data_IF_096034307801
#
_entry.id   IF_096034307801
#
_cell.length_a   1.000
_cell.length_b   1.000
_cell.length_c   1.000
_cell.angle_alpha   90.00
_cell.angle_beta   90.00
_cell.angle_gamma   90.00
#
_symmetry.space_group_name_H-M   'P 1'
#
loop_
_entity.id
_entity.type
_entity.pdbx_description
1 polymer ?
#
# COMPACT_ATOMS: atom_id res chain seq x y z
N UNK A 1 31.94 -4.53 -1.72
CA UNK A 1 30.63 -4.49 -1.18
C UNK A 1 30.42 -3.00 -1.25
N UNK A 2 29.04 -2.21 -2.01
CA UNK A 2 29.24 -1.00 -1.98
C UNK A 2 28.28 -0.89 -0.91
N UNK A 3 28.24 -0.23 0.07
CA UNK A 3 27.77 0.17 1.66
C UNK A 3 26.92 1.29 0.91
N UNK A 4 25.42 0.80 -0.02
CA UNK A 4 24.62 2.27 0.06
C UNK A 4 23.67 2.47 1.19
N UNK A 5 24.34 3.57 2.00
CA UNK A 5 23.89 3.95 3.00
C UNK A 5 22.11 4.82 2.75
N UNK A 6 21.66 5.00 3.39
CA UNK A 6 20.28 5.53 2.39
C UNK A 6 20.26 7.13 3.12
N UNK A 7 20.26 7.83 2.05
CA UNK A 7 20.02 9.22 1.94
C UNK A 7 18.57 9.67 2.82
N UNK A 8 18.47 10.17 3.67
CA UNK A 8 17.05 10.69 4.57
C UNK A 8 17.11 11.82 4.36
N UNK A 9 16.52 11.59 3.28
CA UNK A 9 15.47 13.28 3.05
C UNK A 9 14.20 13.14 3.80
N UNK A 10 14.10 14.12 4.67
CA UNK A 10 13.51 14.33 5.49
C UNK A 10 11.97 14.00 5.66
N UNK A 11 11.06 12.73 6.06
CA UNK A 11 9.74 12.87 6.12
C UNK A 11 9.14 13.75 7.26
N UNK A 12 8.34 14.12 6.52
CA UNK A 12 7.69 15.28 7.42
C UNK A 12 6.32 14.42 7.62
N UNK A 13 6.00 13.98 9.01
CA UNK A 13 4.42 13.61 9.42
C UNK A 13 3.94 15.05 9.66
N UNK A 14 3.46 15.32 8.86
CA UNK A 14 2.97 17.11 9.00
C UNK A 14 1.71 17.20 9.75
N UNK A 15 0.69 16.03 9.97
CA UNK A 15 -0.49 16.23 10.78
C UNK A 15 -1.16 14.73 11.70
N UNK A 16 -1.64 15.09 12.69
CA UNK A 16 -2.22 13.73 13.21
C UNK A 16 -3.71 14.10 13.62
N UNK A 17 -4.99 13.53 12.84
CA UNK A 17 -5.59 13.70 13.75
C UNK A 17 -6.66 12.73 14.58
N UNK A 18 -6.97 12.98 15.50
CA UNK A 18 -7.47 12.14 16.41
C UNK A 18 -9.32 12.01 16.39
N UNK A 19 -10.08 10.97 16.42
CA UNK A 19 -11.10 10.87 16.34
C UNK A 19 -11.20 9.33 16.53
N UNK A 20 -12.86 9.06 17.84
CA UNK A 20 -12.52 7.92 18.62
C UNK A 20 -12.99 6.54 17.53
N UNK A 21 -13.37 7.03 16.00
CA UNK A 21 -14.16 6.06 15.55
C UNK A 21 -12.75 5.73 14.21
N UNK A 22 -12.36 6.44 13.87
CA UNK A 22 -11.15 6.14 12.67
C UNK A 22 -9.57 5.79 13.59
N UNK A 23 -9.73 5.48 14.40
CA UNK A 23 -8.24 5.60 15.07
C UNK A 23 -6.90 6.51 14.47
N UNK A 24 -5.44 6.36 14.79
CA UNK A 24 -4.76 7.58 14.39
C UNK A 24 -4.27 7.27 13.12
N UNK A 25 -3.97 8.42 11.99
CA UNK A 25 -3.66 8.28 10.57
C UNK A 25 -2.23 8.65 10.60
N UNK A 26 -1.28 8.24 10.27
CA UNK A 26 -0.08 8.81 9.48
C UNK A 26 -0.26 9.49 8.56
N UNK A 27 0.34 10.87 7.64
CA UNK A 27 0.62 11.25 6.84
C UNK A 27 1.99 11.15 6.39
N UNK A 28 2.21 10.35 5.57
CA UNK A 28 3.44 10.93 5.17
C UNK A 28 3.30 10.86 3.62
N UNK A 29 4.68 11.87 3.15
CA UNK A 29 4.37 12.75 2.07
C UNK A 29 6.45 13.22 1.70
N UNK A 30 6.59 13.39 0.47
CA UNK A 30 7.86 13.93 0.11
C UNK A 30 8.09 15.64 0.03
N UNK A 31 9.18 15.76 0.50
CA UNK A 31 9.88 17.26 0.93
C UNK A 31 9.20 18.17 -0.49
N UNK A 32 9.75 17.26 -1.44
CA UNK A 32 9.94 17.64 -2.68
C UNK A 32 8.29 17.71 -3.51
N UNK A 33 7.81 16.70 -3.05
CA UNK A 33 5.84 15.98 -3.52
C UNK A 33 5.77 15.21 -4.20
N UNK A 34 5.05 14.29 -4.18
CA UNK A 34 4.66 12.96 -4.53
C UNK A 34 4.06 12.89 -6.09
N UNK A 35 5.20 12.47 -6.78
CA UNK A 35 4.39 11.99 -8.14
C UNK A 35 3.66 11.06 -8.28
N UNK A 36 2.78 10.85 -9.55
CA UNK A 36 2.34 9.53 -9.85
C UNK A 36 2.94 8.55 -9.73
N UNK A 37 4.38 8.69 -10.73
CA UNK A 37 4.88 7.14 -10.27
C UNK A 37 5.24 6.08 -8.85
N UNK A 38 5.82 7.37 -7.96
CA UNK A 38 6.19 7.06 -6.37
C UNK A 38 4.69 6.76 -5.68
N UNK A 39 3.56 6.99 -6.29
CA UNK A 39 2.28 6.87 -5.61
C UNK A 39 1.75 5.42 -5.86
N UNK A 40 1.89 5.08 -7.36
CA UNK A 40 2.30 3.50 -7.67
C UNK A 40 3.24 2.59 -6.89
N UNK A 41 4.28 2.77 -7.06
CA UNK A 41 5.16 2.18 -6.15
C UNK A 41 5.06 2.13 -5.22
N UNK A 42 4.57 2.91 -3.89
CA UNK A 42 3.80 2.75 -2.68
C UNK A 42 2.41 2.26 -2.69
N UNK A 43 1.61 2.48 -3.25
CA UNK A 43 0.27 1.29 -3.02
C UNK A 43 0.21 0.22 -3.94
N UNK A 44 1.39 -0.44 -5.01
CA UNK A 44 1.62 -1.67 -5.07
C UNK A 44 2.08 -2.57 -3.30
N UNK A 45 2.69 -1.70 -2.94
CA UNK A 45 3.66 -2.68 -1.63
C UNK A 45 2.05 -2.25 -0.63
N UNK A 46 1.58 -1.50 -0.67
CA UNK A 46 0.68 -1.58 0.26
C UNK A 46 -0.33 -2.45 0.17
N UNK A 47 -1.01 -2.57 -1.27
CA UNK A 47 -1.56 -3.81 -1.79
C UNK A 47 -1.32 -5.43 -1.59
N UNK A 48 0.39 -5.39 -1.61
CA UNK A 48 1.33 -6.89 -1.62
C UNK A 48 0.39 -7.64 0.28
N UNK A 49 1.32 -6.42 0.98
CA UNK A 49 1.28 -6.44 2.66
C UNK A 49 -0.04 -6.46 3.24
N UNK A 50 -0.79 -5.51 2.66
CA UNK A 50 -1.75 -5.03 3.45
C UNK A 50 -2.48 -6.56 4.49
N UNK A 51 -3.21 -7.26 3.55
CA UNK A 51 -3.89 -8.35 3.82
C UNK A 51 -3.20 -9.49 4.38
N UNK A 52 -1.18 -10.08 3.77
CA UNK A 52 -0.05 -10.67 4.61
C UNK A 52 0.14 -10.59 5.67
N UNK A 53 0.69 -9.32 5.90
CA UNK A 53 1.28 -8.57 7.16
C UNK A 53 0.76 -7.66 7.89
N UNK A 54 0.21 -6.25 7.49
CA UNK A 54 -0.48 -5.38 8.57
C UNK A 54 -1.45 -5.65 8.98
N UNK A 55 -2.58 -6.68 8.32
CA UNK A 55 -3.61 -7.02 9.25
C UNK A 55 -3.27 -8.08 10.23
N UNK A 56 -1.90 -8.69 10.18
CA UNK A 56 -1.32 -9.60 11.28
C UNK A 56 -0.87 -9.13 12.62
N UNK A 57 -0.50 -7.83 12.16
CA UNK A 57 -0.04 -6.99 13.49
C UNK A 57 -1.03 -6.21 14.12
N UNK A 58 -2.31 -5.59 13.20
CA UNK A 58 -3.24 -5.27 13.76
C UNK A 58 -3.83 -6.07 15.47
N UNK A 59 -4.19 -5.09 16.04
CA UNK A 59 -4.81 -5.81 17.57
C UNK A 59 -6.35 -6.04 16.82
N UNK A 60 -7.20 -7.07 17.87
CA UNK A 60 -8.10 -7.46 17.48
C UNK A 60 -9.35 -6.04 16.98
N UNK A 61 -9.07 -5.24 18.33
CA UNK A 61 -10.43 -4.39 18.48
C UNK A 61 -10.22 -2.96 17.10
N UNK A 62 -8.82 -2.94 16.39
CA UNK A 62 -8.83 -2.52 15.46
C UNK A 62 -9.28 -3.34 14.26
N UNK A 63 -9.34 -4.75 14.19
CA UNK A 63 -9.59 -5.45 13.01
C UNK A 63 -10.86 -5.28 12.33
N UNK A 64 -12.07 -4.87 13.64
CA UNK A 64 -13.41 -4.65 13.40
C UNK A 64 -13.94 -2.89 12.60
N UNK A 65 -12.90 -2.81 12.68
CA UNK A 65 -13.35 -0.91 12.09
C UNK A 65 -12.92 -0.87 10.90
N UNK A 66 -14.11 -0.66 10.09
CA UNK A 66 -14.36 -0.63 8.47
C UNK A 66 -12.93 0.73 7.83
N UNK A 67 -12.65 1.28 8.81
CA UNK A 67 -12.07 2.38 8.69
C UNK A 67 -10.05 1.65 8.30
N UNK A 68 -9.90 0.89 8.47
CA UNK A 68 -9.12 -0.07 8.16
C UNK A 68 -9.16 -1.62 7.10
N UNK A 69 -10.29 -1.30 6.16
CA UNK A 69 -10.74 -2.25 5.43
C UNK A 69 -9.42 -2.24 4.40
N UNK A 70 -9.21 -3.27 3.69
CA UNK A 70 -8.07 -3.41 2.94
C UNK A 70 -8.13 -2.61 1.44
N UNK A 71 -7.62 -1.85 0.76
CA UNK A 71 -7.21 -1.46 -0.41
C UNK A 71 -7.41 -2.69 -1.12
N UNK A 72 -6.61 -3.67 -0.79
CA UNK A 72 -6.30 -5.00 -1.39
C UNK A 72 -7.68 -5.94 -1.85
N UNK A 73 -8.41 -5.69 -1.04
CA UNK A 73 -9.64 -6.06 -1.65
C UNK A 73 -11.12 -5.45 -1.71
N UNK A 74 -11.15 -4.25 -0.67
CA UNK A 74 -11.93 -3.27 -0.78
C UNK A 74 -12.38 -2.19 -1.78
N UNK A 75 -10.87 -1.65 -2.53
CA UNK A 75 -11.09 -0.38 -3.70
C UNK A 75 -12.00 -0.57 -4.41
N UNK A 76 -12.32 0.85 -4.92
CA UNK A 76 -13.10 0.41 -6.63
C UNK A 76 -11.94 -0.02 -7.01
N UNK A 77 -10.60 0.04 -7.72
CA UNK A 77 -9.93 -0.92 -8.07
C UNK A 77 -9.78 -2.26 -8.24
N UNK A 78 -9.78 -2.84 -6.41
CA UNK A 78 -9.81 -3.77 -6.24
C UNK A 78 -11.01 -4.65 -6.97
N UNK A 79 -12.11 -3.85 -6.82
CA UNK A 79 -13.80 -4.11 -7.12
C UNK A 79 -13.56 -4.85 -9.04
N UNK A 80 -13.20 -3.59 -9.55
CA UNK A 80 -12.67 -3.53 -11.15
C UNK A 80 -11.69 -4.88 -11.32
N UNK A 81 -10.69 -5.29 -10.83
CA UNK A 81 -9.73 -6.13 -11.19
C UNK A 81 -10.64 -7.86 -10.47
N UNK A 82 -11.69 -7.47 -9.51
CA UNK A 82 -12.56 -8.73 -9.41
C UNK A 82 -12.96 -9.25 -10.83
N UNK A 83 -14.02 -8.46 -10.62
CA UNK A 83 -14.79 -8.87 -12.32
C UNK A 83 -13.90 -8.85 -13.36
N UNK A 84 -12.62 -8.58 -13.47
CA UNK A 84 -12.16 -8.96 -14.74
C UNK A 84 -11.24 -10.57 -14.30
N UNK A 85 -10.69 -10.42 -13.23
CA UNK A 85 -10.60 -12.08 -12.66
C UNK A 85 -11.71 -12.98 -13.00
N UNK A 86 -13.04 -12.71 -12.60
CA UNK A 86 -14.15 -13.63 -13.19
C UNK A 86 -14.10 -13.85 -14.13
N UNK A 87 -13.93 -12.62 -15.27
CA UNK A 87 -14.08 -13.08 -16.87
C UNK A 87 -13.34 -13.57 -17.12
N UNK A 88 -11.75 -13.71 -16.83
CA UNK A 88 -10.14 -14.16 -17.01
C UNK A 88 -10.73 -15.66 -16.55
N UNK A 89 -11.52 -16.09 -15.34
CA UNK A 89 -11.66 -17.47 -15.20
C UNK A 89 -12.60 -18.28 -15.93
N UNK A 90 -13.55 -17.49 -16.45
CA UNK A 90 -14.35 -17.67 -17.05
C UNK A 90 -14.23 -18.36 -18.56
N UNK A 91 -13.08 -17.50 -19.00
CA UNK A 91 -13.13 -17.86 -20.49
C UNK A 91 -11.82 -18.76 -21.00
N UNK A 92 -11.34 -19.86 -20.41
CA UNK A 92 -10.17 -20.55 -20.14
C UNK A 92 -8.78 -20.11 -20.94
N UNK A 93 -8.63 -18.41 -20.92
CA UNK A 93 -7.55 -17.96 -21.03
C UNK A 93 -7.22 -17.59 -22.66
N UNK A 94 -6.86 -16.51 -22.92
CA UNK A 94 -6.31 -15.81 -23.99
C UNK A 94 -6.30 -14.48 -23.79
N UNK A 95 -7.08 -13.69 -23.28
CA UNK A 95 -7.13 -12.06 -23.30
C UNK A 95 -7.05 -11.51 -21.68
N UNK A 96 -6.04 -11.31 -20.95
CA UNK A 96 -5.81 -10.44 -20.26
C UNK A 96 -6.77 -9.14 -20.31
N UNK A 97 -7.51 -8.88 -19.66
CA UNK A 97 -8.33 -7.50 -19.64
C UNK A 97 -7.32 -5.94 -19.82
N UNK A 98 -6.46 -6.16 -19.22
CA UNK A 98 -5.23 -5.38 -19.06
C UNK A 98 -3.62 -5.81 -19.36
N UNK A 99 -3.69 -5.06 -20.73
CA UNK A 99 -2.58 -5.84 -20.90
C UNK A 99 -1.01 -5.09 -20.05
N UNK A 100 0.33 -5.86 -20.28
CA UNK A 100 1.40 -5.60 -19.37
C UNK A 100 2.08 -4.64 -20.42
N UNK A 101 2.08 -2.87 -19.93
CA UNK A 101 2.83 -2.46 -20.85
C UNK A 101 4.39 -2.43 -19.92
N UNK A 102 5.36 -1.66 -21.07
CA UNK A 102 6.95 -1.56 -20.83
C UNK A 102 7.12 -0.51 -19.67
N UNK A 103 6.36 0.58 -19.09
CA UNK A 103 6.17 0.99 -17.55
C UNK A 103 6.00 0.19 -16.76
N UNK A 104 5.21 -1.19 -16.89
CA UNK A 104 5.19 -1.94 -16.31
C UNK A 104 6.18 -3.13 -15.88
N UNK A 105 6.80 -3.59 -17.42
CA UNK A 105 7.89 -4.52 -17.32
C UNK A 105 9.14 -3.74 -16.29
N UNK A 106 9.41 -2.46 -16.67
CA UNK A 106 10.28 -1.73 -16.21
C UNK A 106 10.61 -1.79 -14.47
N UNK A 107 9.10 -1.74 -13.76
CA UNK A 107 8.93 -1.48 -12.29
C UNK A 107 8.63 -2.77 -11.58
N UNK A 108 7.81 -3.77 -12.53
CA UNK A 108 6.63 -4.51 -11.43
C UNK A 108 8.00 -5.83 -12.45
N UNK A 109 8.22 -6.70 -11.01
CA UNK A 109 9.06 -8.07 -11.62
C UNK A 109 8.17 -9.26 -12.00
N UNK A 110 8.52 -10.41 -12.32
CA UNK A 110 8.24 -11.27 -13.22
C UNK A 110 7.35 -12.19 -12.22
N UNK A 111 7.55 -12.08 -10.57
CA UNK A 111 6.77 -12.70 -9.79
C UNK A 111 5.46 -11.96 -9.68
N UNK A 112 5.64 -11.08 -9.60
CA UNK A 112 4.14 -9.68 -9.29
C UNK A 112 3.56 -9.89 -10.56
N UNK A 113 3.84 -9.79 -11.58
CA UNK A 113 3.11 -10.12 -13.07
C UNK A 113 2.36 -11.61 -13.29
N UNK A 114 3.03 -12.64 -12.93
CA UNK A 114 3.10 -14.24 -13.22
C UNK A 114 2.67 -14.09 -11.80
N UNK A 115 1.72 -13.72 -11.09
CA UNK A 115 1.28 -14.31 -9.55
C UNK A 115 0.70 -15.19 -9.54
N UNK A 116 1.10 -15.91 -8.69
CA UNK A 116 0.45 -17.76 -8.59
C UNK A 116 0.10 -18.04 -7.30
N UNK A 117 -1.18 -18.44 -7.45
CA UNK A 117 -2.37 -19.10 -6.18
C UNK A 117 -1.07 -19.26 -5.23
N UNK A 118 -1.04 -18.84 -3.87
CA UNK A 118 -0.53 -19.84 -2.66
C UNK A 118 -1.32 -18.85 -1.62
N UNK A 119 -0.77 -19.31 0.08
CA UNK A 119 -1.26 -19.42 0.89
C UNK A 119 -1.60 -18.09 1.55
N UNK A 120 -0.80 -17.14 1.17
CA UNK A 120 -0.88 -15.79 1.87
C UNK A 120 -1.65 -14.72 1.08
N UNK A 121 -2.08 -15.03 -0.32
CA UNK A 121 -2.63 -14.68 -1.12
C UNK A 121 -4.24 -15.31 -1.57
N UNK A 122 -4.32 -15.99 -0.57
CA UNK A 122 -5.71 -16.79 -0.97
C UNK A 122 -7.01 -15.89 -0.90
N UNK A 123 -7.13 -15.34 0.19
CA UNK A 123 -8.28 -14.21 1.18
C UNK A 123 -8.57 -13.33 -0.46
N UNK A 124 -7.95 -12.53 -0.82
CA UNK A 124 -7.59 -11.85 -1.77
C UNK A 124 -8.07 -12.48 -3.38
N UNK A 125 -7.30 -13.68 -3.42
CA UNK A 125 -7.22 -14.03 -4.68
C UNK A 125 -6.62 -13.90 -5.59
N UNK A 126 -4.88 -14.57 -5.98
CA UNK A 126 -3.88 -14.28 -7.04
C UNK A 126 -4.68 -13.55 -7.73
N UNK A 127 -5.59 -14.17 -8.79
CA UNK A 127 -5.80 -13.36 -9.94
C UNK A 127 -6.27 -11.67 -9.71
N UNK A 128 -7.44 -11.70 -8.72
CA UNK A 128 -7.52 -9.96 -8.41
C UNK A 128 -6.70 -9.64 -7.71
N UNK A 129 -5.47 -9.62 -6.80
CA UNK A 129 -4.29 -9.31 -6.75
C UNK A 129 -3.35 -9.10 -8.07
N UNK A 130 -3.12 -9.80 -8.89
CA UNK A 130 -2.69 -9.49 -9.79
C UNK A 130 -3.17 -8.56 -10.57
N UNK A 131 -4.93 -8.73 -10.96
CA UNK A 131 -5.29 -7.19 -11.74
C UNK A 131 -5.48 -6.07 -10.60
N UNK A 132 -5.47 -6.10 -9.84
CA UNK A 132 -5.72 -4.75 -9.07
C UNK A 132 -3.98 -4.23 -9.14
N UNK A 133 -2.86 -4.66 -8.85
CA UNK A 133 -1.69 -4.35 -9.54
C UNK A 133 -1.79 -3.67 -10.95
N UNK A 134 -2.26 -4.26 -11.66
CA UNK A 134 -2.25 -4.26 -13.02
C UNK A 134 -3.31 -2.91 -13.48
N UNK A 135 -4.54 -2.88 -12.50
CA UNK A 135 -5.30 -1.07 -12.63
C UNK A 135 -4.63 -0.31 -12.01
N UNK A 136 -3.59 -0.42 -10.83
CA UNK A 136 -3.14 0.50 -10.24
C UNK A 136 -1.85 1.33 -11.51
N UNK A 137 -1.27 0.40 -11.88
CA UNK A 137 -0.11 0.55 -13.09
C UNK A 137 -1.18 1.08 -14.21
N UNK A 138 -2.04 0.95 -14.66
CA UNK A 138 -3.09 1.47 -16.29
C UNK A 138 -4.02 3.08 -15.60
N UNK A 139 -3.50 3.36 -14.19
CA UNK A 139 -3.97 4.82 -14.21
C UNK A 139 -3.24 5.72 -14.50
N UNK A 140 -3.54 7.03 -15.09
CA UNK A 140 -3.20 7.86 -16.26
C UNK A 140 -2.85 9.05 -15.05
N UNK A 141 -3.21 9.35 -14.03
CA UNK A 141 -2.70 10.26 -13.18
C UNK A 141 -2.71 10.04 -11.81
N UNK A 142 -2.50 11.28 -11.17
CA UNK A 142 -2.36 11.04 -9.21
C UNK A 142 -3.93 10.93 -9.06
N UNK A 143 -4.88 11.65 -9.72
CA UNK A 143 -6.40 11.72 -9.12
C UNK A 143 -7.06 10.41 -9.38
N UNK A 144 -7.13 9.75 -10.85
CA UNK A 144 -7.67 8.22 -10.84
C UNK A 144 -7.16 7.51 -9.79
N UNK A 145 -6.10 7.23 -9.82
CA UNK A 145 -5.22 6.39 -8.90
C UNK A 145 -5.66 6.94 -7.37
N UNK A 146 -6.19 8.01 -6.45
CA UNK A 146 -6.36 8.33 -5.43
C UNK A 146 -8.13 8.06 -5.01
N UNK A 147 -8.51 8.43 -5.94
CA UNK A 147 -10.67 7.54 -6.53
C UNK A 147 -10.64 6.31 -5.95
N UNK A 148 -9.69 5.81 -7.24
CA UNK A 148 -9.21 4.25 -7.20
C UNK A 148 -9.31 3.30 -5.99
N UNK A 149 -8.44 4.04 -5.11
CA UNK A 149 -8.02 3.57 -4.00
C UNK A 149 -9.24 3.34 -2.49
N UNK A 150 -10.19 4.65 -3.12
CA UNK A 150 -11.33 4.47 -2.31
C UNK A 150 -11.95 3.17 -1.95
N UNK A 151 -12.72 3.17 -1.20
CA UNK A 151 -13.67 2.02 -0.37
C UNK A 151 -14.75 2.41 -0.70
N UNK A 152 -16.05 1.23 -0.63
CA UNK A 152 -17.40 1.69 -0.17
C UNK A 152 -17.83 2.37 -1.45
N UNK A 153 -17.76 1.53 -2.65
CA UNK A 153 -17.95 2.80 -3.61
C UNK A 153 -17.69 4.08 -4.07
N UNK A 154 -16.46 4.38 -3.57
CA UNK A 154 -15.84 5.48 -3.50
C UNK A 154 -15.83 6.50 -2.24
N UNK A 155 -17.09 6.36 -1.45
CA UNK A 155 -17.47 6.95 -0.28
C UNK A 155 -16.10 6.90 0.52
N UNK A 156 -15.52 6.26 1.06
CA UNK A 156 -14.88 6.06 2.50
C UNK A 156 -13.59 5.92 1.78
N UNK A 157 -12.35 6.32 2.88
CA UNK A 157 -11.00 5.83 3.07
C UNK A 157 -10.68 4.48 3.77
N UNK A 158 -10.06 3.53 3.36
CA UNK A 158 -9.51 2.32 4.00
C UNK A 158 -8.58 2.45 4.67
N UNK A 159 -7.87 1.46 4.79
CA UNK A 159 -6.70 0.94 5.23
C UNK A 159 -5.27 2.29 4.93
N UNK A 160 -5.37 2.31 3.96
CA UNK A 160 -4.39 3.46 2.92
C UNK A 160 -5.28 4.50 2.02
N UNK A 161 -4.95 6.00 1.82
CA UNK A 161 -5.27 6.66 0.96
C UNK A 161 -4.41 7.57 0.47
N UNK A 162 -4.84 8.16 -0.67
CA UNK A 162 -3.76 9.48 -0.88
C UNK A 162 -4.75 10.84 -0.71
N UNK A 163 -4.13 11.43 -0.17
CA UNK A 163 -4.48 12.77 0.10
C UNK A 163 -3.74 13.78 -0.71
N UNK A 164 -4.63 14.12 -1.62
CA UNK A 164 -4.34 15.22 -2.85
C UNK A 164 -4.32 16.70 -2.34
N UNK A 165 -3.33 17.63 -2.79
CA UNK A 165 -3.46 18.66 -2.14
C UNK A 165 -3.10 19.59 -3.48
N UNK A 166 -3.24 20.77 -3.63
CA UNK A 166 -2.90 21.88 -4.48
C UNK A 166 -1.39 22.52 -4.32
N UNK A 167 -0.56 22.45 -4.88
CA UNK A 167 0.69 23.43 -4.83
C UNK A 167 0.47 24.32 -4.28
N UNK A 168 -0.08 25.54 -4.63
CA UNK A 168 0.26 26.60 -4.66
C UNK A 168 -0.54 27.29 -2.94
N UNK A 169 -1.60 26.49 -2.44
CA UNK A 169 -2.40 27.00 -0.81
C UNK A 169 -2.46 25.88 -0.09
N UNK A 170 -1.47 24.34 -0.35
CA UNK A 170 -2.00 22.72 0.29
C UNK A 170 -3.57 22.72 0.53
N UNK A 171 -3.80 23.13 -0.24
CA UNK A 171 -5.86 23.54 -0.11
C UNK A 171 -5.95 21.19 -0.26
N UNK A 172 -6.79 20.56 0.45
CA UNK A 172 -6.93 19.17 -0.26
C UNK A 172 -8.09 18.74 -1.12
N UNK A 173 -7.68 18.20 -2.00
CA UNK A 173 -8.58 18.30 -3.19
C UNK A 173 -9.92 17.10 -2.98
N UNK A 174 -10.98 17.53 -3.39
CA UNK A 174 -12.09 16.96 -2.83
C UNK A 174 -12.05 15.62 -4.24
N UNK A 175 -11.76 14.62 -3.47
CA UNK A 175 -12.09 13.17 -4.79
C UNK A 175 -13.65 12.94 -4.93
N UNK A 176 -14.49 13.76 -4.77
CA UNK A 176 -16.03 13.70 -4.61
C UNK A 176 -16.43 14.18 -5.92
N UNK A 177 -15.48 15.61 -6.62
CA UNK A 177 -15.92 16.44 -7.73
C UNK A 177 -14.63 16.08 -8.55
N UNK A 178 -14.72 15.51 -9.65
CA UNK A 178 -14.12 15.83 -10.73
C UNK A 178 -13.05 16.84 -10.44
N UNK A 179 -11.99 16.94 -10.54
CA UNK A 179 -11.02 17.95 -10.72
C UNK A 179 -11.23 18.78 -12.23
N UNK A 180 -11.63 20.14 -12.54
CA UNK A 180 -11.55 20.71 -13.93
C UNK A 180 -10.04 20.81 -14.51
N UNK A 181 -9.09 20.41 -13.68
CA UNK A 181 -7.19 20.55 -13.92
C UNK A 181 -6.41 19.62 -13.52
N UNK A 182 -5.68 19.46 -14.47
CA UNK A 182 -4.73 18.89 -14.38
C UNK A 182 -4.06 19.07 -13.39
N UNK A 183 -3.87 17.83 -12.27
CA UNK A 183 -2.84 18.04 -10.79
C UNK A 183 -1.63 17.73 -11.47
N UNK A 184 -0.60 18.70 -11.41
CA UNK A 184 0.96 18.89 -11.69
C UNK A 184 1.45 17.76 -11.08
N UNK A 185 2.31 17.38 -12.32
CA UNK A 185 2.70 16.08 -12.06
C UNK A 185 3.68 15.29 -10.79
N UNK A 186 4.10 16.53 -9.72
CA UNK A 186 4.61 16.39 -8.67
C UNK A 186 3.53 17.42 -7.61
N UNK A 187 2.75 16.90 -6.55
CA UNK A 187 1.82 17.82 -5.91
C UNK A 187 2.73 17.33 -4.33
N UNK A 188 2.15 18.53 -3.05
CA UNK A 188 2.12 18.32 -1.88
C UNK A 188 1.78 17.10 -1.52
N UNK A 189 1.30 16.34 -2.00
CA UNK A 189 0.05 15.36 -1.83
C UNK A 189 0.90 14.40 -0.85
N UNK A 190 0.00 13.31 -0.01
CA UNK A 190 0.56 12.29 0.66
C UNK A 190 -0.22 11.22 1.02
N UNK A 191 0.29 10.13 1.15
CA UNK A 191 0.10 8.92 1.38
C UNK A 191 -0.45 8.76 2.85
N UNK A 192 -1.64 8.64 3.03
CA UNK A 192 -2.78 8.73 4.74
C UNK A 192 -2.42 6.75 5.15
N UNK A 193 -1.86 6.66 6.14
CA UNK A 193 -2.25 5.34 6.75
C UNK A 193 -2.71 5.80 7.65
N UNK A 194 -4.09 4.49 7.59
CA UNK A 194 -5.07 4.70 8.73
C UNK A 194 -4.86 3.30 9.97
N UNK A 195 -3.91 2.51 9.83
CA UNK A 195 -3.64 1.12 10.37
C UNK A 195 -3.84 1.43 11.69
N UNK A 196 -2.58 2.23 12.63
CA UNK A 196 -2.98 2.12 14.04
C UNK A 196 -3.47 2.58 14.83
N UNK A 197 -3.79 1.66 16.08
CA UNK A 197 -4.68 2.11 16.81
C UNK A 197 -4.77 3.19 17.11
N UNK A 198 -6.03 3.71 18.20
CA UNK A 198 -5.57 5.17 18.65
C UNK A 198 -5.10 5.50 19.93
N UNK A 199 -4.93 3.52 20.58
CA UNK A 199 -4.37 3.50 21.96
C UNK A 199 -2.58 3.52 21.86
N UNK A 200 -1.82 3.58 20.79
CA UNK A 200 -0.58 3.63 20.74
C UNK A 200 0.13 4.78 21.24
N UNK A 201 0.95 4.25 22.67
CA UNK A 201 2.15 4.53 23.34
C UNK A 201 2.96 5.49 22.59
N UNK A 202 3.99 5.97 23.27
CA UNK A 202 4.90 6.72 22.26
C UNK A 202 5.68 5.75 21.58
N UNK A 203 5.91 4.60 22.17
CA UNK A 203 6.69 3.32 21.45
C UNK A 203 6.37 2.58 19.75
N UNK A 204 4.81 1.89 20.48
CA UNK A 204 3.82 1.58 19.54
C UNK A 204 3.72 2.89 18.00
N UNK A 205 3.77 4.24 18.53
CA UNK A 205 3.41 5.35 17.39
C UNK A 205 4.69 5.07 16.77
N UNK A 206 6.07 5.17 16.97
CA UNK A 206 6.81 5.09 16.25
C UNK A 206 7.54 3.67 15.64
N UNK A 207 6.60 2.64 15.88
CA UNK A 207 6.81 1.35 15.17
C UNK A 207 6.06 1.63 13.78
N UNK A 208 4.68 2.38 13.96
CA UNK A 208 3.99 2.73 12.96
C UNK A 208 4.69 3.33 12.07
N UNK A 209 5.23 4.77 12.42
CA UNK A 209 5.81 5.63 11.61
C UNK A 209 7.45 4.87 10.83
N UNK A 210 7.63 4.17 11.32
CA UNK A 210 9.24 3.56 10.77
C UNK A 210 8.60 2.57 9.63
N UNK A 211 7.56 1.73 10.03
CA UNK A 211 6.89 1.11 8.89
C UNK A 211 6.23 2.08 7.62
N UNK A 212 5.60 2.99 7.79
CA UNK A 212 5.12 3.92 7.00
C UNK A 212 6.45 4.31 6.45
N UNK A 213 6.95 4.78 7.26
CA UNK A 213 8.71 5.57 6.40
C UNK A 213 9.09 4.37 5.27
N UNK A 214 8.92 3.07 5.52
CA UNK A 214 9.97 2.10 5.26
C UNK A 214 9.17 1.53 3.67
N UNK A 215 7.52 1.96 3.75
CA UNK A 215 7.01 1.54 2.53
C UNK A 215 6.92 2.98 1.90
N UNK A 216 6.87 4.34 2.24
CA UNK A 216 7.14 5.43 1.45
C UNK A 216 8.53 5.29 0.41
N UNK A 217 10.12 5.04 1.35
CA UNK A 217 10.79 4.40 0.80
C UNK A 217 10.76 3.52 -0.67
N UNK A 218 10.16 2.97 -0.84
CA UNK A 218 9.70 2.19 -2.21
C UNK A 218 9.65 3.07 -2.88
N UNK A 219 8.94 4.15 -3.05
CA UNK A 219 8.68 5.50 -4.05
C UNK A 219 9.68 6.16 -4.53
N UNK A 220 10.68 6.19 -3.77
CA UNK A 220 11.47 6.59 -4.14
C UNK A 220 12.92 5.98 -4.51
N UNK A 221 12.86 4.35 -4.35
CA UNK A 221 13.63 3.62 -5.31
C UNK A 221 14.04 4.35 -6.74
N UNK A 222 14.74 3.24 -7.26
CA UNK A 222 15.07 3.74 -9.39
C UNK A 222 14.56 2.32 -9.53
N UNK A 223 14.03 2.34 -10.47
CA UNK A 223 13.47 1.59 -11.41
C UNK A 223 13.48 -0.27 -11.03
N UNK A 224 15.13 -0.10 -11.28
CA UNK A 224 15.91 -1.73 -11.39
C UNK A 224 16.02 -1.95 -9.29
N UNK A 225 16.11 -1.04 -8.60
CA UNK A 225 16.11 -1.02 -6.93
C UNK A 225 14.83 -1.66 -6.12
N UNK A 226 13.35 -0.81 -7.27
CA UNK A 226 12.44 -1.02 -6.77
C UNK A 226 11.77 -2.69 -7.17
N UNK A 227 11.99 -3.12 -8.78
CA UNK A 227 11.60 -4.42 -8.60
C UNK A 227 12.11 -5.17 -8.43
N UNK A 228 13.87 -5.29 -8.01
CA UNK A 228 14.69 -6.33 -6.99
C UNK A 228 13.84 -6.27 -5.98
N UNK A 229 13.73 -5.11 -5.15
CA UNK A 229 13.14 -5.32 -3.77
C UNK A 229 11.52 -5.94 -3.75
N UNK A 230 11.10 -5.82 -4.87
CA UNK A 230 9.39 -5.88 -4.55
C UNK A 230 9.95 -7.30 -5.48
N UNK A 231 10.82 -8.20 -5.91
CA UNK A 231 10.67 -9.73 -6.23
C UNK A 231 11.12 -10.29 -5.50
N UNK A 232 12.24 -9.28 -4.28
CA UNK A 232 12.36 -10.17 -2.73
C UNK A 232 11.39 -10.50 -1.78
N UNK A 233 10.76 -9.55 -1.56
CA UNK A 233 9.36 -9.03 -1.26
C UNK A 233 8.76 -10.68 -1.11
N UNK A 234 7.76 -10.61 -2.93
CA UNK A 234 7.27 -11.21 -3.58
C UNK A 234 7.80 -13.34 -3.33
N UNK A 235 9.19 -12.75 -2.91
CA UNK A 235 9.89 -14.31 -2.86
C UNK A 235 9.23 -15.14 -1.21
N UNK A 236 10.19 -14.01 -0.93
CA UNK A 236 9.60 -14.04 0.82
C UNK A 236 7.78 -14.67 1.18
N UNK A 237 7.22 -14.10 0.68
CA UNK A 237 5.62 -14.22 0.43
C UNK A 237 5.73 -15.49 0.19
N UNK A 238 6.07 -15.97 -1.04
CA UNK A 238 5.77 -17.12 -1.84
C UNK A 238 5.97 -18.39 -0.93
N UNK A 239 7.71 -18.11 -0.02
CA UNK A 239 8.15 -19.11 0.31
C UNK A 239 7.39 -19.73 1.96
N UNK A 240 6.40 -18.68 2.38
CA UNK A 240 5.85 -19.38 3.37
C UNK A 240 4.71 -19.92 3.15
N UNK A 241 4.35 -20.84 3.76
CA UNK A 241 3.06 -21.45 3.48
C UNK A 241 2.01 -21.33 4.38
N UNK A 242 1.87 -21.02 5.46
CA UNK A 242 1.18 -20.96 6.64
C UNK A 242 1.13 -18.49 6.76
N UNK A 243 0.02 -18.26 6.97
CA UNK A 243 -0.27 -17.02 7.29
C UNK A 243 0.62 -16.61 8.49
N UNK A 244 0.01 -17.28 9.45
CA UNK A 244 0.95 -16.98 10.70
C UNK A 244 1.91 -16.90 11.13
N UNK A 245 3.00 -17.16 10.25
CA UNK A 245 4.33 -16.66 10.81
C UNK A 245 5.49 -15.92 9.71
N UNK A 246 4.58 -15.41 8.21
CA UNK A 246 4.52 -15.26 7.38
C UNK A 246 4.97 -13.51 7.79
N UNK A 247 4.20 -12.93 8.92
CA UNK A 247 4.41 -11.85 9.09
C UNK A 247 5.80 -11.10 9.06
N UNK A 248 6.62 -11.41 10.09
CA UNK A 248 7.72 -11.47 11.02
C UNK A 248 8.95 -11.63 9.55
N UNK A 249 9.23 -12.44 8.59
CA UNK A 249 9.54 -12.94 7.44
C UNK A 249 9.58 -11.54 6.28
N UNK A 250 8.73 -11.54 6.53
CA UNK A 250 7.85 -9.58 5.98
C UNK A 250 8.45 -8.84 6.44
N UNK A 251 8.46 -8.52 7.87
CA UNK A 251 9.22 -7.54 8.06
C UNK A 251 10.70 -7.51 8.50
N UNK A 252 11.15 -8.20 8.02
CA UNK A 252 12.72 -8.88 8.16
C UNK A 252 13.15 -7.87 6.62
N UNK A 253 12.44 -8.39 5.20
CA UNK A 253 12.52 -7.79 4.17
C UNK A 253 12.03 -6.71 4.19
N UNK A 254 11.62 -5.95 4.78
CA UNK A 254 11.35 -4.80 4.30
C UNK A 254 12.59 -3.81 5.89
N UNK A 255 13.38 -4.71 6.27
CA UNK A 255 14.38 -4.02 7.02
C UNK A 255 14.09 -3.27 8.19
N UNK A 256 13.20 -4.26 8.95
CA UNK A 256 12.28 -4.01 10.08
C UNK A 256 12.54 -5.34 11.36
N UNK A 257 13.47 -5.94 10.86
CA UNK A 257 13.86 -7.23 11.74
C UNK A 257 14.14 -6.86 13.17
N UNK A 258 14.60 -6.14 13.32
CA UNK A 258 14.76 -5.30 14.85
C UNK A 258 14.07 -5.23 15.99
N UNK A 259 12.78 -5.02 15.11
CA UNK A 259 11.32 -4.62 15.66
C UNK A 259 10.80 -5.61 15.54
N UNK A 260 10.65 -7.15 15.61
CA UNK A 260 9.78 -8.20 15.49
C UNK A 260 9.14 -8.12 16.99
N UNK A 261 10.56 -8.30 18.24
CA UNK A 261 9.95 -8.35 19.21
C UNK A 261 9.23 -7.36 19.78
N UNK A 262 9.12 -5.96 19.45
CA UNK A 262 8.26 -4.73 20.03
C UNK A 262 6.88 -5.03 18.79
N UNK A 263 7.00 -5.55 18.03
CA UNK A 263 5.80 -6.19 17.17
C UNK A 263 4.82 -7.53 18.12
N UNK A 264 5.70 -7.99 18.78
CA UNK A 264 4.98 -8.90 19.22
C UNK A 264 4.29 -8.78 20.27
N UNK A 265 4.88 -7.73 21.26
CA UNK A 265 4.46 -7.15 22.56
C UNK A 265 3.08 -6.14 21.82
N UNK A 266 3.08 -5.73 21.16
CA UNK A 266 2.09 -4.57 20.27
C UNK A 266 0.98 -5.68 20.25
N UNK A 267 0.79 -6.59 19.81
CA UNK A 267 -0.48 -7.79 19.07
C UNK A 267 -0.79 -8.43 20.87
N UNK A 268 0.09 -8.57 21.58
CA UNK A 268 -0.26 -9.52 22.33
C UNK A 268 -1.38 -8.36 23.51
N UNK A 269 -1.06 -7.42 23.56
CA UNK A 269 -2.03 -6.52 24.00
C UNK A 269 -1.47 -6.44 25.81
N UNK A 270 0.21 -6.84 25.76
CA UNK A 270 0.57 -6.69 27.12
C UNK A 270 0.64 -5.02 27.85
N UNK A 271 -0.31 -4.21 27.71
CA UNK A 271 -0.13 -3.30 28.51
C UNK A 271 -1.14 -2.36 28.97
#
# INVERSE_FOLDING_TARGET
MADILPVFDVINATDHVINDSCGMHIHAGFTDGLSHIEAKKIITVVALVEGCFIRQILPADRLESLFIDPISTESNLSTEAHRAALFEAAQSASQTLLPVTDKMRAHLPRSVLEMRKRGWNKTTGHLQLKNLIKTIWHTNNMYELARGILIKGGNMRGGAAICLRLPHNLKRVSLRNPLRDDLPVKTPSSIEFRYPPMKADKDHFKLWIELAKTIMNFGKMTDTVYSQRLDRLVGVLNGCSAIGQTWTLVLIELGLGERVEAWKAHKRGDH
#
